data_IF_454971249195
#
_entry.id   IF_454971249195
#
_cell.length_a   1.000
_cell.length_b   1.000
_cell.length_c   1.000
_cell.angle_alpha   90.00
_cell.angle_beta   90.00
_cell.angle_gamma   90.00
#
_symmetry.space_group_name_H-M   'P 1'
#
loop_
_entity.id
_entity.type
_entity.pdbx_description
1 polymer ?
#
# COMPACT_ATOMS: atom_id res chain seq x y z
N UNK A 1 25.94 -39.54 50.34
CA UNK A 1 27.05 -39.60 49.57
C UNK A 1 26.52 -39.38 47.95
N UNK A 2 25.04 -39.82 47.98
CA UNK A 2 24.93 -39.63 46.97
C UNK A 2 24.30 -37.93 45.72
N UNK A 3 23.47 -37.20 47.05
CA UNK A 3 22.84 -36.04 46.45
C UNK A 3 24.29 -35.27 46.29
N UNK A 4 25.47 -35.15 46.87
CA UNK A 4 26.31 -34.11 45.86
C UNK A 4 26.97 -34.76 44.56
N UNK A 5 26.85 -35.90 44.01
CA UNK A 5 27.02 -36.77 42.87
C UNK A 5 26.28 -35.79 41.37
N UNK A 6 24.74 -35.82 42.28
CA UNK A 6 23.98 -35.28 41.35
C UNK A 6 23.88 -33.69 41.07
N UNK A 7 24.65 -32.64 42.32
CA UNK A 7 25.03 -31.59 42.11
C UNK A 7 25.90 -31.26 40.90
N UNK A 8 26.76 -32.47 41.27
CA UNK A 8 28.17 -32.06 40.32
C UNK A 8 27.82 -32.64 39.20
N UNK A 9 26.43 -33.49 38.96
CA UNK A 9 26.24 -33.68 37.75
C UNK A 9 25.11 -32.69 36.82
N UNK A 10 24.65 -31.66 37.61
CA UNK A 10 24.59 -30.62 37.07
C UNK A 10 25.14 -29.69 36.17
N UNK A 11 26.30 -29.28 37.09
CA UNK A 11 27.21 -28.63 36.91
C UNK A 11 28.31 -29.19 35.76
N UNK A 12 28.34 -30.27 35.78
CA UNK A 12 29.36 -31.16 34.48
C UNK A 12 28.13 -31.03 33.12
N UNK A 13 27.01 -30.99 33.27
CA UNK A 13 25.78 -30.66 32.60
C UNK A 13 26.19 -29.37 32.08
N UNK A 14 25.92 -28.70 32.66
CA UNK A 14 26.30 -26.63 31.80
C UNK A 14 27.79 -26.90 31.81
N UNK A 15 28.70 -27.17 32.05
CA UNK A 15 30.24 -27.05 31.47
C UNK A 15 30.11 -27.56 30.17
N UNK A 16 29.26 -28.84 29.85
CA UNK A 16 29.71 -29.30 28.89
C UNK A 16 28.84 -28.84 27.41
N UNK A 17 27.51 -27.99 27.73
CA UNK A 17 26.78 -27.22 26.84
C UNK A 17 27.44 -25.99 27.03
N UNK A 18 28.32 -25.57 27.60
CA UNK A 18 28.75 -24.44 27.42
C UNK A 18 30.02 -24.51 26.14
N UNK A 19 30.73 -25.70 26.84
CA UNK A 19 31.63 -25.99 25.80
C UNK A 19 31.41 -26.24 24.45
N UNK A 20 30.39 -26.86 24.19
CA UNK A 20 29.32 -26.57 22.93
C UNK A 20 29.20 -25.89 22.40
N UNK A 21 28.10 -24.59 22.67
CA UNK A 21 27.98 -23.40 22.63
C UNK A 21 29.34 -22.44 22.12
N UNK A 22 30.44 -22.40 23.10
CA UNK A 22 31.41 -21.92 22.84
C UNK A 22 32.31 -22.21 21.01
N UNK A 23 32.24 -23.78 20.96
CA UNK A 23 32.82 -24.40 19.55
C UNK A 23 32.04 -23.64 18.41
N UNK A 24 30.96 -23.75 18.70
CA UNK A 24 29.65 -23.46 17.87
C UNK A 24 29.32 -21.52 18.23
N UNK A 25 30.20 -20.81 18.54
CA UNK A 25 29.70 -19.17 18.59
C UNK A 25 29.77 -18.56 17.63
N UNK A 26 30.25 -18.84 16.28
CA UNK A 26 30.38 -18.37 14.85
C UNK A 26 28.47 -18.25 14.50
N UNK A 27 28.10 -19.59 15.05
CA UNK A 27 26.91 -19.83 13.76
C UNK A 27 25.56 -19.94 14.96
N UNK A 28 26.19 -19.42 16.04
CA UNK A 28 25.23 -18.83 17.36
C UNK A 28 25.16 -17.42 17.00
N UNK A 29 25.69 -16.81 16.42
CA UNK A 29 26.11 -15.58 16.29
C UNK A 29 24.85 -15.03 14.97
N UNK A 30 25.62 -15.72 13.82
CA UNK A 30 24.99 -16.03 12.70
C UNK A 30 23.37 -15.86 12.93
N UNK A 31 22.88 -17.01 13.36
CA UNK A 31 21.02 -17.33 13.68
C UNK A 31 20.99 -16.16 14.30
N UNK A 32 21.41 -15.27 15.18
CA UNK A 32 21.42 -14.34 15.90
C UNK A 32 21.16 -13.13 15.21
N UNK A 33 21.80 -12.42 14.02
CA UNK A 33 22.35 -11.95 13.29
C UNK A 33 21.15 -11.96 12.05
N UNK A 34 20.75 -13.34 11.52
CA UNK A 34 19.65 -13.66 10.79
C UNK A 34 18.19 -13.30 11.87
N UNK A 35 18.11 -13.07 12.90
CA UNK A 35 16.95 -13.22 13.82
C UNK A 35 16.66 -11.46 14.27
N UNK A 36 17.67 -11.24 14.07
CA UNK A 36 17.79 -9.09 13.86
C UNK A 36 17.33 -8.80 12.77
N UNK A 37 17.29 -9.25 11.84
CA UNK A 37 17.11 -8.66 10.44
C UNK A 37 16.07 -9.18 10.15
N UNK A 38 15.57 -10.40 10.60
CA UNK A 38 13.85 -10.86 10.23
C UNK A 38 12.93 -10.07 11.18
N UNK A 39 13.31 -9.34 12.48
CA UNK A 39 12.34 -8.43 13.44
C UNK A 39 12.77 -7.12 12.86
N UNK A 40 13.76 -6.81 12.37
CA UNK A 40 13.66 -5.46 11.76
C UNK A 40 12.91 -5.52 10.19
N UNK A 41 13.17 -6.48 9.61
CA UNK A 41 11.94 -7.10 7.82
C UNK A 41 10.40 -6.84 8.65
N UNK A 42 10.36 -7.58 9.65
CA UNK A 42 8.99 -7.22 10.04
C UNK A 42 8.18 -5.86 10.13
N UNK A 43 8.87 -5.44 11.16
CA UNK A 43 8.68 -4.13 11.50
C UNK A 43 8.51 -3.62 10.09
N UNK A 44 9.22 -3.34 9.28
CA UNK A 44 9.17 -2.54 8.15
C UNK A 44 8.42 -3.55 7.25
N UNK A 45 7.82 -3.93 7.43
CA UNK A 45 6.49 -4.76 6.47
C UNK A 45 5.33 -4.24 6.74
N UNK A 46 5.29 -4.07 7.65
CA UNK A 46 4.02 -3.74 8.43
C UNK A 46 3.82 -1.92 8.46
N UNK A 47 4.69 -1.25 8.38
CA UNK A 47 5.06 0.15 8.12
C UNK A 47 4.48 0.70 6.84
N UNK A 48 5.25 -0.30 5.76
CA UNK A 48 4.89 -0.12 4.47
C UNK A 48 3.31 -0.52 4.11
N UNK A 49 3.03 -1.96 4.89
CA UNK A 49 1.60 -2.35 4.72
C UNK A 49 0.33 -0.83 4.94
N UNK A 50 0.75 -0.12 5.70
CA UNK A 50 -0.12 0.96 6.37
C UNK A 50 -0.08 2.36 5.43
N UNK A 51 1.18 2.16 5.09
CA UNK A 51 1.48 3.22 4.42
C UNK A 51 1.16 3.24 2.50
N UNK A 52 1.37 2.11 2.39
CA UNK A 52 -0.10 1.56 0.95
C UNK A 52 -1.29 1.70 1.44
N UNK A 53 -1.85 1.67 1.95
CA UNK A 53 -3.66 1.65 2.34
C UNK A 53 -3.36 2.95 2.77
N UNK A 54 -2.40 3.98 2.90
CA UNK A 54 -2.78 5.52 3.22
C UNK A 54 -2.99 5.91 1.63
N UNK A 55 -2.14 5.35 1.30
CA UNK A 55 -1.39 5.89 -0.41
C UNK A 55 -2.77 6.03 -1.40
N UNK A 56 -3.52 4.26 -1.07
CA UNK A 56 -4.39 3.92 -2.38
C UNK A 56 -5.82 4.52 -2.06
N UNK A 57 -6.19 5.17 -0.10
CA UNK A 57 -6.85 5.92 -0.36
C UNK A 57 -6.80 7.31 -0.87
N UNK A 58 -5.94 8.22 -0.72
CA UNK A 58 -5.80 9.17 -1.23
C UNK A 58 -5.87 9.50 -2.95
N UNK A 59 -5.34 7.98 -3.63
CA UNK A 59 -5.95 7.87 -4.98
C UNK A 59 -6.92 7.63 -4.74
N UNK A 60 -7.99 7.09 -4.57
CA UNK A 60 -9.34 7.11 -4.47
C UNK A 60 -10.34 8.23 -4.38
N UNK A 61 -9.62 9.35 -3.65
CA UNK A 61 -10.25 10.43 -3.13
C UNK A 61 -9.36 11.07 -4.64
N UNK A 62 -8.61 11.40 -4.65
CA UNK A 62 -8.71 12.20 -5.80
C UNK A 62 -9.27 12.25 -6.94
N UNK A 63 -8.79 10.59 -7.35
CA UNK A 63 -9.90 9.97 -8.83
C UNK A 63 -11.43 10.10 -8.19
N UNK A 64 -11.71 10.46 -7.09
CA UNK A 64 -13.53 10.40 -6.92
C UNK A 64 -13.74 11.91 -7.28
N UNK A 65 -12.46 13.09 -6.96
CA UNK A 65 -12.91 14.58 -6.73
C UNK A 65 -12.77 14.59 -8.67
N UNK A 66 -12.21 13.91 -9.52
CA UNK A 66 -12.06 14.18 -10.98
C UNK A 66 -13.10 13.83 -11.87
N UNK A 67 -13.90 12.59 -11.30
CA UNK A 67 -15.16 12.54 -11.71
C UNK A 67 -16.14 12.96 -11.49
N UNK A 68 -16.53 13.95 -9.71
CA UNK A 68 -17.37 14.79 -9.70
C UNK A 68 -17.10 16.16 -10.67
N UNK A 69 -15.60 16.53 -10.84
CA UNK A 69 -15.01 17.58 -11.51
C UNK A 69 -15.58 17.55 -13.14
N UNK A 70 -15.45 16.37 -13.73
CA UNK A 70 -15.89 15.88 -15.01
C UNK A 70 -17.47 16.03 -14.99
N UNK A 71 -17.70 15.30 -13.73
CA UNK A 71 -19.92 15.33 -14.15
C UNK A 71 -19.75 16.74 -14.47
N UNK A 72 -19.57 17.63 -13.46
CA UNK A 72 -20.17 18.54 -13.14
C UNK A 72 -19.92 19.69 -14.43
N UNK A 73 -18.58 19.66 -15.32
CA UNK A 73 -18.40 20.19 -16.61
C UNK A 73 -19.61 19.59 -17.66
N UNK A 74 -19.85 17.95 -17.46
CA UNK A 74 -21.09 17.49 -18.38
C UNK A 74 -22.08 18.23 -18.27
N UNK A 75 -22.17 18.31 -17.27
CA UNK A 75 -23.76 19.13 -16.76
C UNK A 75 -24.00 20.61 -17.57
N UNK A 76 -23.26 21.15 -16.82
CA UNK A 76 -22.08 22.95 -17.67
C UNK A 76 -22.21 22.18 -18.90
N UNK A 77 -21.90 21.29 -20.00
CA UNK A 77 -21.78 21.13 -21.65
C UNK A 77 -23.01 20.53 -21.44
N UNK A 78 -23.81 20.18 -20.99
CA UNK A 78 -25.31 19.29 -22.00
C UNK A 78 -25.90 20.93 -22.57
N UNK A 79 -26.26 19.98 -23.57
CA UNK A 79 -26.71 20.70 -24.98
C UNK A 79 -28.26 21.47 -24.19
N UNK A 80 -29.22 20.69 -23.67
CA UNK A 80 -30.33 20.87 -23.02
C UNK A 80 -30.22 21.96 -21.77
N UNK A 81 -29.27 22.26 -20.99
CA UNK A 81 -28.54 23.32 -20.03
C UNK A 81 -28.27 24.82 -21.19
N UNK A 82 -27.57 24.23 -22.11
CA UNK A 82 -26.86 25.30 -23.28
C UNK A 82 -27.99 26.28 -23.70
N UNK A 83 -28.95 25.39 -24.15
CA UNK A 83 -30.16 25.52 -24.84
C UNK A 83 -30.99 26.62 -24.08
N UNK A 84 -30.85 26.52 -22.85
CA UNK A 84 -32.13 27.44 -21.73
C UNK A 84 -31.49 28.58 -21.46
N UNK A 85 -29.92 28.89 -21.11
CA UNK A 85 -28.97 29.57 -21.16
C UNK A 85 -28.81 30.71 -22.37
N UNK A 86 -29.37 30.21 -23.43
CA UNK A 86 -28.97 30.39 -24.45
C UNK A 86 -30.44 30.74 -25.63
N UNK A 87 -31.79 30.29 -24.76
CA UNK A 87 -32.79 30.78 -24.98
C UNK A 87 -33.01 32.53 -25.08
N UNK A 88 -32.71 33.09 -24.08
CA UNK A 88 -32.87 34.63 -24.29
C UNK A 88 -32.17 34.81 -25.02
N UNK A 89 -31.00 34.52 -25.69
CA UNK A 89 -30.26 35.18 -26.99
C UNK A 89 -31.16 35.03 -28.47
N UNK A 90 -31.99 34.38 -28.70
CA UNK A 90 -33.17 33.88 -29.46
C UNK A 90 -32.01 33.10 -30.50
N UNK A 91 -31.26 32.12 -30.11
CA UNK A 91 -30.30 31.52 -31.13
C UNK A 91 -31.12 29.40 -30.69
N UNK A 92 -31.56 29.79 -31.80
CA UNK A 92 -32.33 27.48 -31.81
C UNK A 92 -31.50 26.75 -32.38
N UNK A 93 -31.34 25.57 -31.52
CA UNK A 93 -30.19 24.70 -31.67
C UNK A 93 -31.21 23.87 -33.69
N UNK A 94 -30.20 23.84 -34.18
CA UNK A 94 -30.49 23.29 -35.33
C UNK A 94 -30.61 21.25 -35.00
N UNK A 95 -31.37 20.61 -35.09
CA UNK A 95 -31.51 19.03 -35.23
C UNK A 95 -30.85 18.22 -36.43
N UNK A 96 -30.64 19.20 -37.44
CA UNK A 96 -30.63 18.45 -38.46
C UNK A 96 -29.03 18.07 -38.96
N UNK A 97 -28.60 17.41 -39.14
CA UNK A 97 -27.15 16.85 -39.36
C UNK A 97 -26.94 17.50 -40.47
N UNK A 98 -25.29 18.33 -39.89
CA UNK A 98 -24.70 19.00 -41.08
C UNK A 98 -24.17 18.24 -42.15
N UNK A 99 -25.45 19.09 -43.16
CA UNK A 99 -24.84 18.59 -45.11
C UNK A 99 -23.46 18.85 -45.06
N UNK A 100 -22.77 17.57 -45.41
CA UNK A 100 -21.20 17.24 -46.28
C UNK A 100 -21.55 18.05 -47.25
N UNK A 101 -20.65 19.20 -47.19
CA UNK A 101 -20.62 19.85 -48.50
C UNK A 101 -19.76 19.01 -49.77
N UNK A 102 -20.32 18.37 -50.06
CA UNK A 102 -19.56 17.60 -51.17
C UNK A 102 -19.05 18.65 -52.63
N UNK A 103 -17.44 19.27 -52.51
CA UNK A 103 -17.24 19.90 -53.83
C UNK A 103 -17.29 19.74 -55.03
N UNK A 104 -17.97 19.93 -55.64
CA UNK A 104 -17.79 19.54 -57.23
C UNK A 104 -16.61 19.83 -58.17
#
# INVERSE_FOLDING_TARGET
MSRVREVLSYFKIGNKSAELVLGNLSYLFFLTVIGIVYIANAHHAEKKVRQIQAMERDIKDIRSKSIGVKADLMVNSRLTEIEKDVAPHNIKMTNNPPLKVVEK
#
